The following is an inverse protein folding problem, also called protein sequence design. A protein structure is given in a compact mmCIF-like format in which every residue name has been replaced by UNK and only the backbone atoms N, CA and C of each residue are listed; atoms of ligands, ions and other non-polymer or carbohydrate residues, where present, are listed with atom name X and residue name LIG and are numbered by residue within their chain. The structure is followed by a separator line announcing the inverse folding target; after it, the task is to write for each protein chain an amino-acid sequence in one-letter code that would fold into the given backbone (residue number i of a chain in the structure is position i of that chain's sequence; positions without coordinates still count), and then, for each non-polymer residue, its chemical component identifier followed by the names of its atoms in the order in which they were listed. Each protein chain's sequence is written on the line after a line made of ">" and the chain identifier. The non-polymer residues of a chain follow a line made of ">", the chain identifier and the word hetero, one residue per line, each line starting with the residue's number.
data_IF_404887379970
#
_entry.id   IF_404887379970
#
_cell.length_a   1.000
_cell.length_b   1.000
_cell.length_c   1.000
_cell.angle_alpha   90.00
_cell.angle_beta   90.00
_cell.angle_gamma   90.00
#
_symmetry.space_group_name_H-M   'P 1'
#
loop_
_entity.id
_entity.type
_entity.pdbx_description
1 polymer ?
#
# COMPACT_ATOMS: atom_id res chain seq x y z
N UNK A 1 -0.58 -16.87 -17.94
CA UNK A 1 -0.21 -16.08 -16.90
C UNK A 1 -1.57 -15.83 -16.30
N UNK A 2 -1.26 -16.17 -14.48
CA UNK A 2 -2.23 -16.43 -13.96
C UNK A 2 -3.12 -15.24 -13.64
N UNK A 3 -4.30 -15.43 -13.51
CA UNK A 3 -5.18 -14.13 -13.25
C UNK A 3 -4.74 -14.02 -11.64
N UNK A 4 -4.30 -13.13 -10.85
CA UNK A 4 -3.93 -12.90 -9.58
C UNK A 4 -5.63 -12.28 -9.04
N UNK A 5 -6.25 -12.73 -8.00
CA UNK A 5 -7.53 -12.20 -7.62
C UNK A 5 -7.19 -12.20 -6.08
N UNK A 6 -7.37 -11.28 -5.02
CA UNK A 6 -6.77 -10.90 -3.87
C UNK A 6 -8.63 -10.85 -3.54
N UNK A 7 -8.68 -11.95 -2.33
CA UNK A 7 -9.85 -11.75 -1.39
C UNK A 7 -9.72 -11.63 -0.19
N UNK A 8 -8.20 -11.00 0.25
CA UNK A 8 -8.04 -10.85 1.65
C UNK A 8 -8.26 -9.46 1.69
N UNK A 9 -8.20 -8.44 2.96
CA UNK A 9 -7.80 -7.75 3.68
C UNK A 9 -6.84 -6.58 3.26
N UNK A 10 -6.40 -5.46 3.24
CA UNK A 10 -4.94 -5.12 2.88
C UNK A 10 -4.57 -5.17 4.16
N UNK A 11 -3.22 -5.45 4.20
CA UNK A 11 -2.70 -5.62 5.51
C UNK A 11 -1.82 -4.24 5.93
N UNK A 12 -2.01 -3.31 4.90
CA UNK A 12 -1.62 -1.93 5.05
C UNK A 12 -2.03 -0.57 3.89
N UNK A 13 -2.25 0.51 4.95
CA UNK A 13 -2.42 1.73 3.73
C UNK A 13 -0.82 2.65 3.95
N UNK A 14 -0.61 3.28 2.84
CA UNK A 14 0.30 4.40 3.14
C UNK A 14 -0.36 5.55 2.72
N UNK A 15 0.11 7.26 2.81
CA UNK A 15 -0.32 8.25 2.25
C UNK A 15 1.10 8.48 1.89
N UNK A 16 1.22 8.89 0.76
CA UNK A 16 2.72 9.23 0.26
C UNK A 16 2.10 10.71 -0.34
N UNK A 17 3.00 12.16 0.21
CA UNK A 17 3.05 13.39 -0.38
C UNK A 17 3.99 13.11 -1.66
N UNK A 18 3.54 13.92 -2.39
CA UNK A 18 4.36 13.74 -4.01
C UNK A 18 3.60 15.33 -4.69
N UNK A 19 4.82 15.87 -5.48
CA UNK A 19 4.37 17.05 -6.54
C UNK A 19 5.43 16.51 -7.74
N UNK A 20 4.69 15.88 -8.59
CA UNK A 20 5.59 15.75 -9.73
C UNK A 20 4.27 15.26 -10.52
N UNK A 21 4.61 15.18 -11.91
CA UNK A 21 3.68 14.91 -13.20
C UNK A 21 3.99 13.17 -13.13
N UNK A 22 2.49 12.82 -13.60
CA UNK A 22 2.00 11.88 -13.76
C UNK A 22 3.69 10.63 -13.81
N UNK A 23 3.73 10.87 -15.53
CA UNK A 23 4.97 10.50 -15.70
C UNK A 23 6.00 10.52 -15.02
N UNK A 24 6.61 11.04 -14.23
CA UNK A 24 7.48 11.01 -13.16
C UNK A 24 7.51 9.96 -12.28
N UNK A 25 6.26 10.30 -11.27
CA UNK A 25 5.69 9.48 -10.20
C UNK A 25 6.00 8.15 -10.60
N UNK A 26 5.57 7.33 -12.11
CA UNK A 26 5.78 5.68 -12.75
C UNK A 26 7.26 5.75 -12.60
N UNK A 27 8.28 6.54 -13.47
CA UNK A 27 9.52 6.44 -13.16
C UNK A 27 9.86 6.36 -12.04
N UNK A 28 9.39 6.99 -11.11
CA UNK A 28 10.10 6.83 -9.85
C UNK A 28 9.40 5.59 -9.27
N UNK A 29 8.43 5.17 -9.34
CA UNK A 29 8.01 3.91 -9.23
C UNK A 29 8.57 2.43 -9.81
N UNK A 30 9.16 2.92 -11.24
CA UNK A 30 9.68 1.96 -12.07
C UNK A 30 11.40 2.01 -10.89
N UNK A 31 12.22 2.88 -10.99
CA UNK A 31 13.38 2.99 -10.57
C UNK A 31 13.54 2.12 -9.05
N UNK A 32 12.47 1.96 -8.05
CA UNK A 32 12.22 1.75 -7.23
C UNK A 32 12.38 0.01 -7.32
N UNK A 33 11.62 -0.46 -8.33
CA UNK A 33 11.70 -2.11 -8.62
C UNK A 33 10.29 -2.07 -8.15
N UNK A 34 9.40 -1.10 -8.83
CA UNK A 34 7.57 -1.35 -8.93
C UNK A 34 7.56 -1.42 -10.53
N UNK A 35 6.50 -2.84 -10.65
CA UNK A 35 5.78 -2.49 -11.85
C UNK A 35 4.65 -2.31 -11.82
N UNK A 36 3.60 -1.26 -13.00
CA UNK A 36 2.65 -1.11 -13.42
C UNK A 36 1.88 -2.43 -14.18
N UNK A 37 1.09 -2.84 -13.56
CA UNK A 37 0.30 -4.18 -13.98
C UNK A 37 -0.52 -3.70 -15.56
N UNK A 38 0.02 -3.13 -16.75
CA UNK A 38 -1.16 -2.48 -17.82
C UNK A 38 -2.32 -3.18 -18.02
N UNK A 39 -2.34 -4.79 -18.19
CA UNK A 39 -3.35 -5.31 -18.38
C UNK A 39 -4.15 -5.68 -16.93
N UNK A 40 -3.99 -5.56 -15.69
CA UNK A 40 -4.65 -5.66 -14.91
C UNK A 40 -5.78 -4.50 -14.54
N UNK A 41 -6.99 -4.70 -14.55
CA UNK A 41 -7.87 -3.95 -14.27
C UNK A 41 -8.17 -3.47 -13.10
N UNK A 42 -8.48 -2.00 -12.40
CA UNK A 42 -8.03 -1.39 -11.12
C UNK A 42 -9.50 -1.80 -10.64
N UNK A 43 -10.87 -1.90 -11.62
CA UNK A 43 -12.60 -1.99 -11.37
C UNK A 43 -12.75 -3.44 -10.44
N UNK A 44 -11.46 -4.07 -10.57
CA UNK A 44 -11.53 -5.71 -9.52
C UNK A 44 -11.49 -5.45 -8.09
N UNK A 45 -10.60 -4.15 -7.59
CA UNK A 45 -10.17 -4.07 -6.33
C UNK A 45 -10.75 -2.67 -5.57
N UNK A 46 -12.24 -2.31 -6.42
CA UNK A 46 -12.94 -1.25 -5.83
C UNK A 46 -12.79 -1.53 -4.30
N UNK A 47 -13.15 -2.94 -3.76
CA UNK A 47 -13.66 -2.38 -2.07
C UNK A 47 -12.13 -2.37 -1.48
N UNK A 48 -11.47 -3.04 -1.86
CA UNK A 48 -9.63 -2.81 -1.45
C UNK A 48 -9.53 -1.24 -1.40
N UNK A 49 -9.69 -0.37 -2.69
CA UNK A 49 -9.27 0.95 -2.72
C UNK A 49 -10.37 1.51 -1.29
N UNK A 50 -11.72 1.12 -1.55
CA UNK A 50 -12.52 1.72 -0.54
C UNK A 50 -12.04 1.59 1.13
N UNK A 51 -11.72 0.37 1.35
CA UNK A 51 -11.17 -0.10 2.51
C UNK A 51 -10.36 0.78 3.15
N UNK A 52 -9.51 1.02 2.24
CA UNK A 52 -8.07 1.45 2.33
C UNK A 52 -8.30 3.26 2.35
N UNK A 53 -9.45 3.60 1.70
CA UNK A 53 -9.51 5.27 1.75
C UNK A 53 -10.27 5.51 3.42
N UNK A 54 -11.03 4.73 3.35
CA UNK A 54 -12.45 4.81 4.59
C UNK A 54 -10.92 4.79 6.10
N UNK A 55 -10.18 3.60 5.92
CA UNK A 55 -9.11 3.73 6.97
C UNK A 55 -8.12 5.27 7.04
N UNK A 56 -8.08 5.58 6.01
CA UNK A 56 -7.13 6.50 6.49
C UNK A 56 -8.32 8.10 6.57
N UNK A 57 -9.71 7.63 6.31
CA UNK A 57 -10.69 8.50 6.79
C UNK A 57 -10.94 8.43 7.64
N UNK A 58 -10.50 6.99 8.67
CA UNK A 58 -11.18 7.15 10.17
C UNK A 58 -10.14 7.56 11.21
N UNK A 59 -8.70 7.60 10.63
CA UNK A 59 -7.18 7.79 10.74
C UNK A 59 -7.54 9.57 11.06
N UNK A 60 -8.15 10.08 10.29
CA UNK A 60 -8.27 11.99 10.28
C UNK A 60 -6.81 12.42 9.16
N UNK A 61 -6.69 10.99 8.10
CA UNK A 61 -5.81 11.14 7.24
C UNK A 61 -6.07 11.39 5.76
N UNK A 62 -6.66 12.68 5.24
CA UNK A 62 -7.84 12.74 4.26
C UNK A 62 -6.86 13.48 3.28
N UNK A 63 -6.34 13.63 1.66
CA UNK A 63 -5.82 14.31 1.47
C UNK A 63 -6.78 15.09 0.91
N UNK A 64 -6.42 16.40 0.57
CA UNK A 64 -7.84 17.84 0.28
C UNK A 64 -8.07 17.06 -1.02
N UNK A 65 -9.64 18.05 -1.33
CA UNK A 65 -10.81 17.64 -1.90
C UNK A 65 -10.38 17.04 -3.30
N UNK A 66 -10.14 15.84 -3.99
CA UNK A 66 -9.61 15.39 -5.05
C UNK A 66 -10.60 15.90 -6.28
N UNK A 67 -9.71 16.51 -7.33
CA UNK A 67 -10.16 16.57 -8.18
C UNK A 67 -10.26 15.38 -9.40
N UNK A 68 -8.96 14.44 -9.21
CA UNK A 68 -8.37 13.31 -9.97
C UNK A 68 -8.08 12.49 -9.26
N UNK A 69 -8.48 11.34 -9.71
CA UNK A 69 -8.02 10.18 -9.38
C UNK A 69 -7.83 9.11 -10.34
N UNK A 70 -6.77 8.45 -10.34
CA UNK A 70 -6.33 7.58 -11.14
C UNK A 70 -5.85 6.28 -10.39
N UNK A 71 -6.65 5.20 -10.68
CA UNK A 71 -6.44 4.01 -9.42
C UNK A 71 -5.28 2.94 -10.42
N UNK A 72 -4.18 2.43 -10.23
CA UNK A 72 -3.55 1.58 -10.87
C UNK A 72 -3.06 0.26 -9.52
N UNK A 73 -3.02 -0.91 -10.89
CA UNK A 73 -2.30 -2.19 -9.91
C UNK A 73 -0.69 -2.69 -10.12
N UNK A 74 -0.26 -2.67 -8.98
CA UNK A 74 1.47 -2.44 -9.38
C UNK A 74 1.74 -4.44 -8.60
N UNK A 75 2.88 -4.63 -9.07
CA UNK A 75 3.56 -5.60 -8.43
C UNK A 75 5.13 -5.13 -8.20
N UNK A 76 5.26 -5.29 -6.91
CA UNK A 76 6.85 -5.03 -6.43
C UNK A 76 7.21 -6.16 -5.11
N UNK A 77 8.41 -6.53 -6.14
CA UNK A 77 9.00 -7.64 -5.52
C UNK A 77 8.15 -9.16 -5.64
N UNK A 78 7.04 -9.50 -6.48
CA UNK A 78 5.92 -10.08 -6.98
C UNK A 78 4.99 -10.23 -5.92
N UNK A 79 4.98 -9.43 -5.22
CA UNK A 79 3.51 -8.86 -4.40
C UNK A 79 2.67 -7.63 -5.24
N UNK A 80 1.42 -8.18 -4.66
CA UNK A 80 0.77 -7.21 -5.69
C UNK A 80 0.62 -5.96 -4.48
N UNK A 81 0.36 -4.76 -5.29
CA UNK A 81 0.37 -3.51 -4.41
C UNK A 81 -0.49 -2.97 -5.69
N UNK A 82 -1.85 -2.02 -4.48
CA UNK A 82 -2.66 -1.26 -5.08
C UNK A 82 -2.26 0.52 -5.34
N UNK A 83 -2.46 1.24 -6.15
CA UNK A 83 -1.70 2.70 -5.61
C UNK A 83 -3.29 3.45 -6.23
N UNK A 84 -3.80 4.66 -5.21
CA UNK A 84 -4.64 5.03 -6.15
C UNK A 84 -3.59 6.76 -5.99
N UNK A 85 -3.31 7.25 -7.42
CA UNK A 85 -2.67 8.82 -8.03
C UNK A 85 -4.01 9.79 -7.44
N UNK A 86 -3.76 11.19 -6.55
CA UNK A 86 -4.70 11.97 -6.69
C UNK A 86 -3.84 13.06 -6.77
N UNK A 87 -4.60 13.76 -7.72
CA UNK A 87 -4.41 14.73 -8.12
C UNK A 87 -5.49 16.43 -7.98
N UNK A 88 -4.82 17.59 -6.80
CA UNK A 88 -5.51 18.77 -6.43
C UNK A 88 -5.32 20.22 -7.47
N UNK A 89 -6.31 20.50 -7.50
CA UNK A 89 -5.98 21.94 -7.83
C UNK A 89 -6.18 21.99 -9.59
N UNK A 90 -7.02 21.80 -10.37
CA UNK A 90 -6.69 21.60 -11.71
C UNK A 90 -5.67 21.31 -12.35
N UNK A 91 -4.81 21.19 -11.39
CA UNK A 91 -3.36 21.04 -12.37
C UNK A 91 -2.97 19.48 -12.77
N UNK A 92 -1.40 19.25 -13.44
CA UNK A 92 -1.50 18.20 -13.97
C UNK A 92 -0.70 17.35 -12.75
N UNK A 93 -0.31 18.07 -11.94
CA UNK A 93 0.53 17.11 -10.94
C UNK A 93 -0.02 16.12 -9.89
N UNK A 94 0.79 14.86 -9.74
CA UNK A 94 0.07 14.37 -8.66
C UNK A 94 0.43 14.75 -7.48
N UNK A 95 -0.26 15.00 -5.80
CA UNK A 95 0.10 15.67 -5.11
C UNK A 95 -0.11 14.48 -3.65
N UNK A 96 -1.08 13.24 -4.25
CA UNK A 96 -0.91 12.28 -3.04
C UNK A 96 -0.61 11.45 -4.16
N UNK A 97 -0.22 10.13 -3.42
CA UNK A 97 0.05 8.74 -3.87
C UNK A 97 -0.33 7.84 -2.21
N UNK A 98 -2.03 7.18 -2.65
CA UNK A 98 -2.33 5.80 -1.61
C UNK A 98 -1.89 5.06 -2.30
N UNK A 99 -1.02 3.57 -1.43
CA UNK A 99 0.01 2.69 -1.52
C UNK A 99 -0.96 1.64 -0.60
N UNK A 100 -1.14 0.43 -0.89
CA UNK A 100 -2.02 -0.29 -0.43
C UNK A 100 -1.38 -1.89 -0.79
N UNK A 101 -1.12 -2.11 0.25
CA UNK A 101 0.05 -3.78 0.31
C UNK A 101 -1.55 -4.75 0.93
N UNK A 102 -0.92 -5.98 0.54
CA UNK A 102 -1.58 -7.34 0.97
C UNK A 102 -0.53 -8.44 2.03
N UNK A 103 0.66 -8.06 2.42
CA UNK A 103 1.51 -8.48 2.86
C UNK A 103 2.10 -7.86 3.97
N UNK A 104 2.49 -7.67 4.89
CA UNK A 104 3.51 -7.21 5.97
C UNK A 104 4.51 -6.98 5.39
N UNK A 105 5.29 -5.53 6.03
CA UNK A 105 6.69 -5.41 5.89
C UNK A 105 6.80 -5.00 4.39
N UNK A 106 5.76 -4.84 3.32
CA UNK A 106 6.23 -4.27 1.53
C UNK A 106 6.09 -3.05 1.28
N UNK A 107 5.03 -2.38 2.42
CA UNK A 107 4.96 -0.90 2.63
C UNK A 107 5.69 -0.10 3.34
N UNK A 108 6.43 -0.65 4.23
CA UNK A 108 7.34 0.20 4.88
C UNK A 108 8.79 0.04 4.29
N UNK A 109 8.93 -1.10 3.46
CA UNK A 109 9.88 -1.31 2.49
C UNK A 109 10.17 -0.39 1.26
N UNK A 110 8.86 -0.62 0.58
CA UNK A 110 8.33 0.87 -0.68
C UNK A 110 8.60 1.95 0.00
N UNK A 111 7.68 2.36 0.52
CA UNK A 111 7.60 4.00 1.22
C UNK A 111 9.60 3.99 1.18
N UNK A 112 10.34 3.83 2.35
CA UNK A 112 11.35 4.29 2.30
C UNK A 112 12.18 4.23 1.46
N UNK A 113 12.53 3.48 0.09
CA UNK A 113 12.77 3.98 -1.30
C UNK A 113 12.27 4.99 -1.96
N UNK A 114 10.73 5.29 -1.60
CA UNK A 114 9.85 6.02 -2.55
C UNK A 114 10.90 8.10 -1.71
N UNK A 115 10.94 7.34 -0.35
CA UNK A 115 11.29 8.82 0.39
C UNK A 115 13.13 9.03 0.02
N UNK A 116 13.29 7.73 -0.34
CA UNK A 116 14.97 8.42 -1.00
C UNK A 116 14.89 9.39 -2.55
N UNK A 117 14.01 9.32 -3.14
CA UNK A 117 13.27 9.38 -4.20
C UNK A 117 12.77 10.92 -4.31
N UNK A 118 12.42 11.77 -2.90
CA UNK A 118 12.24 13.08 -2.77
C UNK A 118 10.46 12.66 -2.48
N UNK A 119 10.10 11.54 -2.20
CA UNK A 119 8.57 11.47 -1.89
C UNK A 119 8.50 12.01 -0.11
N UNK A 120 7.11 12.15 0.58
CA UNK A 120 7.21 12.33 1.81
C UNK A 120 6.07 11.50 2.23
N UNK A 121 6.36 10.81 2.96
CA UNK A 121 5.61 9.81 4.01
C UNK A 121 4.28 10.80 5.26
N UNK A 122 3.54 11.19 4.38
CA UNK A 122 2.38 12.04 5.23
C UNK A 122 1.75 11.16 6.20
N UNK A 123 1.28 9.55 6.02
CA UNK A 123 1.45 8.30 7.09
C UNK A 123 1.06 6.97 6.74
N UNK A 124 1.57 6.68 7.57
CA UNK A 124 1.34 4.61 7.35
C UNK A 124 0.47 4.20 7.88
N UNK A 125 -0.27 2.62 8.48
CA UNK A 125 -0.61 1.83 8.59
C UNK A 125 -0.15 0.59 8.53
N UNK A 126 0.27 -0.50 9.27
CA UNK A 126 0.91 -1.54 8.62
C UNK A 126 0.40 -2.45 10.08
N UNK A 127 -0.27 -3.93 9.64
CA UNK A 127 -0.92 -4.76 10.81
C UNK A 127 0.01 -6.02 10.47
N UNK A 128 0.88 -6.15 11.35
CA UNK A 128 1.51 -6.77 11.73
C UNK A 128 0.90 -8.17 11.95
N UNK A 129 0.74 -9.34 11.38
CA UNK A 129 0.65 -10.82 12.56
C UNK A 129 0.86 -10.98 13.49
N UNK A 130 0.16 -10.96 14.49
CA UNK A 130 0.43 -11.24 15.94
C UNK A 130 1.85 -13.15 15.50
N UNK A 131 2.73 -12.92 15.73
CA UNK A 131 3.34 -14.27 16.07
C UNK A 131 2.61 -14.78 17.11
N UNK A 132 1.94 -15.98 16.82
CA UNK A 132 1.45 -17.00 18.28
C UNK A 132 2.59 -17.41 18.67
N UNK A 133 2.56 -16.61 20.22
CA UNK A 133 4.05 -16.92 20.45
C UNK A 133 3.44 -18.80 20.65
N UNK A 134 4.39 -19.30 20.24
CA UNK A 134 4.65 -20.88 19.99
C UNK A 134 4.27 -21.50 21.49
N UNK A 135 3.17 -21.94 22.10
CA UNK A 135 2.97 -22.13 23.34
C UNK A 135 3.88 -22.94 23.85
N UNK A 136 4.94 -22.59 24.52
CA UNK A 136 5.50 -23.42 25.23
C UNK A 136 4.50 -24.56 26.03
N UNK A 137 5.15 -25.47 25.45
CA UNK A 137 4.36 -27.04 26.17
C UNK A 137 4.73 -26.74 27.09
N UNK A 138 3.84 -27.16 27.98
CA UNK A 138 4.09 -27.44 29.93
C UNK A 138 4.80 -28.21 29.32
N UNK A 139 6.20 -28.11 30.00
CA UNK A 139 6.92 -29.45 30.55
C UNK A 139 5.99 -29.68 31.98
N UNK A 140 5.16 -30.25 31.67
CA UNK A 140 4.54 -30.66 32.98
C UNK A 140 5.58 -32.01 33.59
N UNK A 141 7.01 -30.85 34.88
CA UNK A 141 7.51 -31.92 35.24
C UNK A 141 6.73 -33.20 36.32
N UNK A 142 7.24 -34.18 35.19
CA UNK A 142 6.93 -35.55 36.08
C UNK A 142 7.89 -35.94 37.28
N UNK A 143 7.41 -35.47 38.57
CA UNK A 143 7.53 -35.35 39.61
C UNK A 143 6.46 -36.28 39.95
N UNK A 144 7.07 -37.54 39.98
CA UNK A 144 6.08 -38.90 40.90
C UNK A 144 6.90 -39.03 41.80
N UNK A 145 6.49 -39.63 43.03
CA UNK A 145 7.13 -40.34 44.20
C UNK A 145 7.96 -41.61 44.15
#
# INVERSE_FOLDING_TARGET
>A
MQKVRIYKPPTGVALMEVRKDRSVVLVDLQVVGVKVLRRADPRRYLRQYEVALSTLKALGLQPPKPEGKERLVLKYRGRLILATLIREGGGPLVRYVILIAFSPGVLAKLARRLESNGWRRAAMLELKPVRSAHHARYSASNTGP
#
